data_IF_957675234046
#
_entry.id   IF_957675234046
#
_cell.length_a   1.000
_cell.length_b   1.000
_cell.length_c   1.000
_cell.angle_alpha   90.00
_cell.angle_beta   90.00
_cell.angle_gamma   90.00
#
_symmetry.space_group_name_H-M   'P 1'
#
loop_
_entity.id
_entity.type
_entity.pdbx_description
1 polymer ?
#
# COMPACT_ATOMS: atom_id res chain seq x y z
N UNK A 1 -54.11 37.28 -15.40
CA UNK A 1 -52.80 37.04 -15.91
C UNK A 1 -51.70 36.16 -14.45
N UNK A 2 -51.36 34.96 -14.54
CA UNK A 2 -50.92 34.27 -13.65
C UNK A 2 -49.34 34.13 -14.22
N UNK A 3 -48.59 35.10 -13.68
CA UNK A 3 -46.74 34.33 -14.10
C UNK A 3 -46.53 33.44 -13.36
N UNK A 4 -46.44 32.37 -14.04
CA UNK A 4 -45.43 30.85 -13.72
C UNK A 4 -44.14 31.34 -13.61
N UNK A 5 -43.06 31.59 -12.78
CA UNK A 5 -42.10 31.54 -12.28
C UNK A 5 -41.43 30.28 -12.05
N UNK A 6 -40.34 29.81 -13.38
CA UNK A 6 -39.81 28.87 -13.91
C UNK A 6 -38.35 28.74 -13.37
N UNK A 7 -38.41 27.93 -11.57
CA UNK A 7 -36.94 27.96 -11.25
C UNK A 7 -36.23 27.02 -11.45
N UNK A 8 -35.19 27.60 -12.27
CA UNK A 8 -33.80 26.65 -12.28
C UNK A 8 -32.82 26.31 -11.64
N UNK A 9 -33.59 24.57 -11.10
CA UNK A 9 -32.63 24.13 -9.77
C UNK A 9 -30.92 24.20 -11.04
N UNK A 10 -30.11 24.77 -10.58
CA UNK A 10 -28.65 24.50 -11.08
C UNK A 10 -27.97 23.17 -10.38
N UNK A 11 -28.38 22.07 -10.22
CA UNK A 11 -26.69 20.82 -10.05
C UNK A 11 -26.09 21.81 -10.40
N UNK A 12 -25.21 21.95 -9.22
CA UNK A 12 -23.81 22.08 -9.00
C UNK A 12 -23.49 20.36 -8.58
N UNK A 13 -22.65 19.53 -9.42
CA UNK A 13 -22.42 18.37 -9.36
C UNK A 13 -20.73 19.05 -9.12
N UNK A 14 -20.33 18.89 -7.29
CA UNK A 14 -19.41 19.28 -6.85
C UNK A 14 -19.04 17.70 -6.84
N UNK A 15 -17.29 18.30 -8.37
CA UNK A 15 -16.51 16.59 -8.39
C UNK A 15 -15.56 16.80 -6.84
N UNK A 16 -15.53 15.32 -6.47
CA UNK A 16 -15.22 15.05 -5.15
C UNK A 16 -13.84 14.87 -5.37
N UNK A 17 -13.31 15.46 -5.58
CA UNK A 17 -11.59 15.16 -5.35
C UNK A 17 -11.40 13.90 -4.54
N UNK A 18 -11.20 12.99 -4.84
CA UNK A 18 -10.62 11.43 -3.78
C UNK A 18 -9.26 12.01 -3.14
N UNK A 19 -9.19 12.75 -2.06
CA UNK A 19 -8.34 12.76 -1.52
C UNK A 19 -7.61 11.91 -0.68
N UNK A 20 -6.02 11.73 -0.79
CA UNK A 20 -4.96 10.99 0.12
C UNK A 20 -5.34 11.30 1.37
N UNK A 21 -5.92 10.17 1.73
CA UNK A 21 -5.93 10.32 3.47
C UNK A 21 -5.15 9.06 4.29
N UNK A 22 -4.08 9.91 4.44
CA UNK A 22 -2.89 8.89 5.44
C UNK A 22 -3.26 9.41 6.55
N UNK A 23 -3.54 8.20 7.62
CA UNK A 23 -4.43 8.42 8.40
C UNK A 23 -2.88 8.34 9.86
N UNK A 24 -1.80 8.12 9.49
CA UNK A 24 -0.60 8.13 10.04
C UNK A 24 -0.46 9.41 11.48
N UNK A 25 -0.29 10.34 10.99
CA UNK A 25 -0.66 11.16 12.33
C UNK A 25 -1.66 11.27 13.25
N UNK A 26 -2.62 10.65 12.85
CA UNK A 26 -3.75 10.83 13.99
C UNK A 26 -3.80 9.56 14.48
N UNK A 27 -3.15 8.60 13.97
CA UNK A 27 -2.87 6.87 14.39
C UNK A 27 -2.01 7.46 15.84
N UNK A 28 -1.00 7.78 15.46
CA UNK A 28 0.75 8.36 16.24
C UNK A 28 -0.08 9.16 17.39
N UNK A 29 -0.62 10.28 16.82
CA UNK A 29 -1.49 10.52 17.85
C UNK A 29 -2.46 10.09 18.93
N UNK A 30 -2.95 8.97 18.70
CA UNK A 30 -3.90 8.88 19.65
C UNK A 30 -3.16 7.07 20.27
N UNK A 31 -2.12 6.80 19.52
CA UNK A 31 -1.50 6.35 20.26
C UNK A 31 -0.29 6.65 21.50
N UNK A 32 0.23 7.57 21.19
CA UNK A 32 0.58 8.77 22.59
C UNK A 32 -0.40 8.88 23.81
N UNK A 33 -1.48 9.06 23.25
CA UNK A 33 -2.36 9.16 24.16
C UNK A 33 -2.11 8.32 24.99
N UNK A 34 -2.41 6.66 24.83
CA UNK A 34 -2.58 5.69 25.33
C UNK A 34 -1.33 5.07 25.86
N UNK A 35 -0.49 5.34 25.02
CA UNK A 35 0.78 4.84 25.82
C UNK A 35 1.75 5.97 25.76
N UNK A 36 2.27 6.89 27.25
CA UNK A 36 2.75 8.06 26.88
C UNK A 36 4.45 7.53 26.74
N UNK A 37 4.86 6.19 26.89
CA UNK A 37 6.03 5.77 27.05
C UNK A 37 6.27 6.00 25.15
N UNK A 38 5.43 5.82 24.21
CA UNK A 38 5.87 5.98 23.03
C UNK A 38 6.16 7.43 22.52
N UNK A 39 6.19 8.24 23.34
CA UNK A 39 6.42 9.51 23.03
C UNK A 39 8.41 10.15 23.28
N UNK A 40 8.07 9.22 24.59
CA UNK A 40 9.94 9.02 24.35
C UNK A 40 10.59 8.61 23.84
N UNK A 41 10.27 7.38 23.22
CA UNK A 41 10.96 6.53 22.47
C UNK A 41 10.93 6.88 20.73
N UNK A 42 9.80 7.96 20.63
CA UNK A 42 10.23 8.99 19.41
C UNK A 42 10.84 9.67 19.59
N UNK A 43 11.16 10.41 20.64
CA UNK A 43 11.89 11.66 20.79
C UNK A 43 13.42 11.82 21.01
N UNK A 44 13.45 9.83 22.12
CA UNK A 44 15.06 9.20 21.57
C UNK A 44 15.44 8.64 20.28
N UNK A 45 14.33 8.33 19.33
CA UNK A 45 14.76 8.21 17.66
C UNK A 45 15.30 9.32 17.00
N UNK A 46 14.74 10.52 17.41
CA UNK A 46 14.79 11.84 17.17
C UNK A 46 16.24 12.58 17.13
N UNK A 47 16.45 12.28 18.62
CA UNK A 47 17.75 12.43 19.12
C UNK A 47 19.21 11.57 18.19
N UNK A 48 18.49 10.56 17.97
CA UNK A 48 19.87 9.51 17.21
C UNK A 48 19.94 10.06 15.87
N UNK A 49 19.07 10.61 15.42
CA UNK A 49 19.11 10.84 14.06
C UNK A 49 20.04 12.35 14.04
N UNK A 50 19.52 13.04 14.99
CA UNK A 50 20.06 14.55 14.97
C UNK A 50 21.66 14.59 15.28
N UNK A 51 22.30 13.37 16.53
CA UNK A 51 23.50 13.16 16.32
C UNK A 51 24.05 12.42 15.43
N UNK A 52 23.58 11.46 14.53
CA UNK A 52 24.02 11.18 13.15
C UNK A 52 24.17 12.17 11.98
N UNK A 53 23.52 13.24 12.17
CA UNK A 53 23.58 14.64 11.08
C UNK A 53 24.83 15.11 11.50
N UNK A 54 25.05 15.13 13.16
CA UNK A 54 25.93 15.97 13.65
C UNK A 54 27.62 15.53 13.17
N UNK A 55 27.59 14.54 13.93
CA UNK A 55 28.64 13.53 13.14
C UNK A 55 29.15 13.20 11.48
N UNK A 56 28.15 13.08 11.00
CA UNK A 56 28.33 13.47 9.87
C UNK A 56 28.93 14.89 9.49
N UNK A 57 28.44 16.13 9.63
CA UNK A 57 28.97 17.06 9.32
C UNK A 57 30.50 17.66 9.89
N UNK A 58 30.34 16.54 11.11
CA UNK A 58 31.83 17.02 12.14
C UNK A 58 33.39 15.87 11.55
N UNK A 59 32.86 15.10 10.47
CA UNK A 59 33.72 14.10 10.20
C UNK A 59 34.32 14.61 8.56
N UNK A 60 33.30 14.95 7.54
CA UNK A 60 32.63 15.60 6.39
C UNK A 60 32.39 14.33 6.09
N UNK A 61 32.37 13.42 6.37
CA UNK A 61 31.71 12.11 5.80
C UNK A 61 29.93 12.46 5.46
N UNK A 62 29.24 12.08 4.22
CA UNK A 62 28.13 12.46 4.81
C UNK A 62 27.22 11.42 5.26
N UNK A 63 26.64 11.55 5.55
CA UNK A 63 25.07 10.39 6.34
C UNK A 63 25.46 9.45 5.41
N UNK A 64 25.59 9.47 4.70
CA UNK A 64 25.65 7.78 3.20
C UNK A 64 27.50 7.35 3.57
N UNK A 65 26.83 6.20 4.69
CA UNK A 65 28.09 5.63 4.98
C UNK A 65 27.73 4.58 4.54
N UNK A 66 28.69 3.74 3.34
CA UNK A 66 28.94 2.89 2.08
C UNK A 66 28.01 2.82 1.29
N UNK A 67 28.71 2.92 -0.07
CA UNK A 67 27.79 2.50 -1.41
C UNK A 67 27.03 1.45 -1.71
N UNK A 68 26.71 0.81 -0.56
CA UNK A 68 25.66 -0.32 -0.36
C UNK A 68 24.06 -0.31 -0.24
N UNK A 69 23.57 -0.66 -1.32
CA UNK A 69 22.03 -0.89 -1.51
C UNK A 69 22.13 -1.38 0.24
N UNK A 70 20.71 -0.96 0.97
CA UNK A 70 20.02 -1.82 2.25
C UNK A 70 19.19 -2.85 1.71
N UNK A 71 19.27 -3.58 1.30
CA UNK A 71 18.02 -4.52 1.23
C UNK A 71 17.07 -5.03 2.70
N UNK A 72 15.94 -4.67 2.50
CA UNK A 72 14.70 -4.74 3.49
C UNK A 72 13.85 -6.11 3.21
N UNK A 73 13.78 -6.94 3.81
CA UNK A 73 12.45 -8.35 3.70
C UNK A 73 11.65 -7.94 4.25
N UNK A 74 10.28 -8.25 3.08
CA UNK A 74 9.27 -7.84 3.11
C UNK A 74 8.21 -9.06 3.28
N UNK A 75 7.69 -9.41 4.32
CA UNK A 75 5.88 -9.76 4.44
C UNK A 75 4.92 -9.12 4.48
N UNK A 76 3.98 -9.86 2.96
CA UNK A 76 2.92 -9.07 3.13
C UNK A 76 1.66 -10.01 3.73
N UNK A 77 0.95 -9.18 4.69
CA UNK A 77 -0.57 -9.80 4.82
C UNK A 77 -1.20 -9.16 4.45
N UNK A 78 -2.02 -10.49 3.70
CA UNK A 78 -3.41 -9.93 2.78
C UNK A 78 -4.52 -11.14 3.70
N UNK A 79 -5.19 -9.91 3.90
CA UNK A 79 -6.57 -10.30 5.26
C UNK A 79 -7.98 -9.81 4.37
N UNK A 80 -8.61 -11.06 3.90
CA UNK A 80 -9.70 -11.29 3.11
C UNK A 80 -10.95 -11.76 3.59
N UNK A 81 -12.34 -11.38 3.55
CA UNK A 81 -13.52 -11.45 3.78
C UNK A 81 -14.20 -12.16 3.02
N UNK A 82 -13.84 -12.05 1.52
CA UNK A 82 -14.80 -12.25 0.26
C UNK A 82 -13.49 -12.62 -0.08
N UNK A 83 -13.89 -13.69 -1.77
CA UNK A 83 -12.84 -13.78 -2.88
C UNK A 83 -12.41 -12.84 -3.67
N UNK A 84 -13.65 -11.28 -3.89
CA UNK A 84 -12.84 -10.48 -4.64
C UNK A 84 -11.87 -9.53 -3.31
N UNK A 85 -11.52 -9.48 -2.35
CA UNK A 85 -10.66 -9.21 -1.65
C UNK A 85 -9.25 -9.46 -1.64
N UNK A 86 -8.98 -10.58 -2.20
CA UNK A 86 -7.75 -11.68 -2.96
C UNK A 86 -6.78 -10.93 -3.34
N UNK A 87 -6.16 -10.74 -2.89
CA UNK A 87 -4.74 -10.03 -4.18
C UNK A 87 -3.90 -11.09 -4.54
N UNK A 88 -3.74 -10.86 -5.65
CA UNK A 88 -2.81 -12.50 -6.53
C UNK A 88 -1.43 -11.81 -6.24
N UNK A 89 -0.37 -12.41 -6.42
CA UNK A 89 0.66 -12.55 -6.61
C UNK A 89 1.71 -11.71 -7.27
N UNK A 90 0.91 -11.23 -8.26
CA UNK A 90 1.72 -9.97 -9.46
C UNK A 90 1.42 -8.86 -8.88
N UNK A 91 0.26 -8.62 -8.28
CA UNK A 91 -0.42 -7.85 -7.54
C UNK A 91 0.60 -7.65 -6.46
N UNK A 92 0.89 -8.15 -5.38
CA UNK A 92 1.83 -8.26 -4.36
C UNK A 92 3.54 -7.90 -5.31
N UNK A 93 3.75 -8.74 -6.34
CA UNK A 93 5.06 -8.33 -6.53
C UNK A 93 4.90 -6.86 -7.29
N UNK A 94 4.12 -6.13 -7.91
CA UNK A 94 4.12 -5.15 -8.49
C UNK A 94 4.27 -3.66 -7.64
N UNK A 95 3.60 -3.88 -6.38
CA UNK A 95 4.18 -3.07 -4.94
C UNK A 95 5.51 -3.20 -4.92
N UNK A 96 6.08 -4.05 -5.14
CA UNK A 96 7.26 -4.43 -4.51
C UNK A 96 8.40 -3.79 -5.37
N UNK A 97 8.12 -4.02 -6.55
CA UNK A 97 8.52 -3.66 -7.68
C UNK A 97 8.45 -1.97 -8.09
N UNK A 98 7.19 -1.23 -7.56
CA UNK A 98 7.29 0.24 -7.09
C UNK A 98 7.57 1.20 -6.13
N UNK A 99 7.72 0.27 -5.03
CA UNK A 99 8.82 0.36 -4.08
C UNK A 99 9.97 0.43 -4.56
N UNK A 100 10.80 -0.37 -5.28
CA UNK A 100 12.20 -0.74 -5.60
C UNK A 100 12.44 0.41 -6.87
N UNK A 101 11.50 0.72 -7.93
CA UNK A 101 11.49 1.59 -8.93
C UNK A 101 11.71 3.63 -8.33
N UNK A 102 10.78 3.68 -6.98
CA UNK A 102 10.91 4.81 -6.70
C UNK A 102 11.67 4.94 -5.43
N UNK A 103 12.33 4.52 -4.77
CA UNK A 103 13.34 4.43 -3.76
C UNK A 103 14.51 4.21 -4.23
N UNK A 104 14.73 4.02 -5.42
CA UNK A 104 15.93 3.84 -6.29
C UNK A 104 15.90 5.05 -7.12
N UNK A 105 14.82 5.87 -7.19
CA UNK A 105 14.92 6.85 -8.38
C UNK A 105 15.24 6.55 -9.93
N UNK A 106 14.79 4.75 -10.18
CA UNK A 106 14.42 4.47 -10.93
C UNK A 106 13.23 4.39 -12.02
N UNK A 107 12.40 5.46 -11.44
CA UNK A 107 10.87 6.05 -11.82
C UNK A 107 11.22 6.67 -13.22
N UNK A 108 10.19 6.37 -14.33
CA UNK A 108 10.26 7.03 -15.60
C UNK A 108 9.92 8.22 -15.58
N UNK A 109 8.83 8.80 -14.50
CA UNK A 109 8.49 10.33 -14.26
C UNK A 109 9.62 11.10 -13.62
N UNK A 110 10.65 10.55 -13.66
CA UNK A 110 11.43 11.30 -12.83
C UNK A 110 12.18 12.64 -13.82
N UNK A 111 12.10 12.70 -14.96
CA UNK A 111 12.50 13.30 -16.19
C UNK A 111 11.35 14.97 -15.27
N UNK A 112 10.10 14.20 -15.04
CA UNK A 112 8.91 15.34 -14.37
C UNK A 112 9.21 16.15 -13.27
N UNK A 113 10.80 16.12 -12.49
CA UNK A 113 11.14 16.67 -11.33
C UNK A 113 11.31 18.22 -11.88
N UNK A 114 10.91 19.33 -11.41
CA UNK A 114 11.05 20.68 -11.78
C UNK A 114 12.31 20.89 -11.83
N UNK A 115 12.64 21.74 -12.49
CA UNK A 115 14.75 21.70 -12.66
C UNK A 115 15.03 22.43 -11.22
N UNK A 116 14.43 23.04 -10.50
CA UNK A 116 14.86 23.73 -9.15
C UNK A 116 15.04 22.67 -8.13
N UNK A 117 14.66 21.41 -8.20
CA UNK A 117 14.44 20.67 -7.72
C UNK A 117 15.50 18.85 -7.58
N UNK A 118 15.89 19.11 -8.61
CA UNK A 118 16.64 18.08 -9.76
C UNK A 118 17.69 17.67 -9.17
N UNK A 119 18.55 18.64 -8.62
CA UNK A 119 19.71 18.46 -7.67
C UNK A 119 19.76 17.76 -6.44
N UNK A 120 18.59 17.99 -5.57
CA UNK A 120 17.74 17.51 -4.14
C UNK A 120 16.99 16.24 -4.17
N UNK A 121 16.79 15.68 -5.59
CA UNK A 121 16.41 14.36 -5.84
C UNK A 121 17.11 13.38 -5.49
N UNK A 122 16.90 12.57 -4.61
CA UNK A 122 17.52 11.41 -4.46
C UNK A 122 17.50 9.58 -4.91
N UNK A 123 18.61 8.95 -5.05
CA UNK A 123 18.73 7.55 -5.37
C UNK A 123 18.74 7.03 -3.91
N UNK A 124 17.73 6.61 -2.99
CA UNK A 124 17.72 6.31 -1.32
C UNK A 124 18.46 5.36 -0.86
N UNK A 125 18.72 4.41 -2.36
CA UNK A 125 19.60 3.16 -1.82
C UNK A 125 19.23 2.16 -1.18
N UNK A 126 17.63 2.11 -0.89
CA UNK A 126 16.66 1.08 0.14
C UNK A 126 15.95 0.21 -1.08
N UNK A 127 15.81 -1.28 -1.12
CA UNK A 127 15.64 -2.29 -1.85
C UNK A 127 14.44 -3.00 -0.80
N UNK A 128 13.39 -3.74 -1.53
CA UNK A 128 12.32 -4.22 -0.71
C UNK A 128 12.49 -5.86 -1.38
N UNK A 129 12.83 -6.66 -0.48
CA UNK A 129 12.23 -8.33 -1.40
C UNK A 129 11.40 -8.73 -0.76
N UNK A 130 10.61 -9.07 -1.40
CA UNK A 130 9.88 -10.49 -0.87
C UNK A 130 10.61 -11.62 0.01
N UNK A 131 10.25 -11.68 1.43
CA UNK A 131 10.96 -12.53 2.30
C UNK A 131 10.96 -14.02 1.36
N UNK A 132 12.07 -14.92 1.46
CA UNK A 132 12.42 -16.27 1.32
C UNK A 132 12.44 -17.59 2.15
N UNK A 133 12.16 -16.68 3.52
CA UNK A 133 12.24 -17.63 4.71
C UNK A 133 11.31 -16.69 5.95
N UNK A 134 10.37 -17.28 6.01
CA UNK A 134 9.98 -16.99 7.50
C UNK A 134 10.49 -16.89 8.84
N UNK A 135 10.01 -16.64 9.98
CA UNK A 135 10.58 -16.56 10.89
C UNK A 135 10.94 -17.77 11.72
N UNK A 136 10.33 -18.63 11.51
CA UNK A 136 10.40 -20.17 11.56
C UNK A 136 12.08 -21.02 10.80
N UNK A 137 12.31 -20.46 9.59
CA UNK A 137 13.44 -20.39 8.96
C UNK A 137 12.74 -21.36 7.74
N UNK A 138 11.70 -21.54 7.65
CA UNK A 138 10.79 -22.30 6.89
C UNK A 138 10.43 -21.80 5.17
N UNK A 139 11.01 -22.00 4.24
CA UNK A 139 10.32 -21.83 2.89
C UNK A 139 9.52 -20.76 2.69
N UNK A 140 9.15 -19.86 1.93
CA UNK A 140 8.19 -18.12 2.32
C UNK A 140 8.21 -17.90 0.61
N UNK A 141 7.22 -17.34 0.17
CA UNK A 141 7.29 -16.43 -1.05
C UNK A 141 6.70 -14.85 -0.47
N UNK A 142 7.24 -14.56 1.14
CA UNK A 142 7.13 -13.66 1.48
C UNK A 142 5.52 -13.09 1.37
N UNK A 143 4.01 -13.78 0.78
CA UNK A 143 2.94 -13.50 0.96
C UNK A 143 2.39 -14.58 1.82
N UNK A 144 1.15 -13.80 2.73
CA UNK A 144 0.42 -14.63 3.80
C UNK A 144 -1.08 -14.46 3.73
N UNK A 145 -1.74 -14.96 3.25
CA UNK A 145 -3.06 -14.67 3.15
C UNK A 145 -4.27 -15.31 4.09
N UNK A 146 -4.82 -14.59 4.69
CA UNK A 146 -5.70 -15.08 5.90
C UNK A 146 -6.99 -14.68 5.67
N UNK A 147 -8.06 -16.06 5.64
CA UNK A 147 -9.55 -15.34 5.76
C UNK A 147 -9.90 -14.95 7.12
N UNK A 148 -10.61 -13.86 7.42
CA UNK A 148 -10.91 -13.35 8.34
C UNK A 148 -12.94 -13.19 8.48
N UNK A 149 -13.57 -12.98 9.23
CA UNK A 149 -14.81 -12.40 9.05
C UNK A 149 -15.15 -10.79 9.01
N UNK A 150 -13.91 -10.02 9.10
CA UNK A 150 -13.93 -8.72 9.20
C UNK A 150 -14.20 -7.88 7.94
N UNK A 151 -14.69 -7.60 7.43
CA UNK A 151 -15.39 -6.99 6.33
C UNK A 151 -14.15 -5.46 5.85
N UNK A 152 -14.25 -4.62 6.82
CA UNK A 152 -13.82 -3.59 7.03
C UNK A 152 -12.97 -3.29 8.09
N UNK A 153 -11.76 -3.01 7.80
CA UNK A 153 -10.66 -2.27 9.11
C UNK A 153 -10.85 -1.02 9.64
N UNK A 154 -10.50 -0.39 10.78
CA UNK A 154 -9.73 0.84 10.85
C UNK A 154 -8.73 0.79 11.17
N UNK A 155 -8.51 2.50 11.58
CA UNK A 155 -6.70 2.30 11.91
C UNK A 155 -6.37 2.23 13.33
N UNK A 156 -6.89 1.17 13.82
CA UNK A 156 -7.48 0.56 15.40
C UNK A 156 -6.43 -0.47 15.53
N UNK A 157 -5.37 -1.15 14.42
CA UNK A 157 -4.82 -2.18 14.60
C UNK A 157 -5.18 -3.51 14.64
N UNK A 158 -6.60 -3.76 15.18
CA UNK A 158 -7.10 -4.85 15.03
C UNK A 158 -6.50 -5.82 13.92
N UNK A 159 -6.46 -5.17 12.84
CA UNK A 159 -5.65 -6.02 11.69
C UNK A 159 -4.31 -6.93 11.63
N UNK A 160 -3.66 -6.36 12.96
CA UNK A 160 -2.32 -6.63 13.07
C UNK A 160 -2.36 -7.28 13.96
N UNK A 161 -3.64 -7.96 14.82
CA UNK A 161 -3.48 -9.48 15.90
C UNK A 161 -4.34 -9.79 15.23
N UNK A 162 -3.99 -11.55 15.16
CA UNK A 162 -4.60 -12.78 15.11
C UNK A 162 -5.88 -12.76 15.73
N UNK A 163 -5.85 -12.80 17.27
CA UNK A 163 -6.76 -12.46 18.46
C UNK A 163 -7.81 -11.50 18.04
N UNK A 164 -7.73 -10.71 17.66
CA UNK A 164 -8.58 -9.67 16.93
C UNK A 164 -9.36 -10.17 15.43
N UNK A 165 -9.05 -11.07 14.65
CA UNK A 165 -9.12 -11.22 13.13
C UNK A 165 -8.63 -11.05 12.03
N UNK A 166 -7.63 -10.37 12.93
CA UNK A 166 -6.20 -9.90 11.68
C UNK A 166 -5.09 -10.75 11.69
N UNK A 167 -3.76 -10.72 11.30
CA UNK A 167 -2.61 -11.44 11.22
C UNK A 167 -1.50 -10.72 12.23
N UNK A 168 -0.65 -12.05 13.39
CA UNK A 168 -0.10 -11.03 13.68
C UNK A 168 1.24 -10.69 12.86
N UNK A 169 2.12 -9.63 13.93
CA UNK A 169 2.87 -9.73 12.87
C UNK A 169 4.29 -10.38 12.84
N UNK A 170 5.01 -10.39 11.79
CA UNK A 170 6.69 -11.06 11.82
C UNK A 170 7.90 -10.22 12.33
N UNK A 171 8.43 -10.92 13.12
CA UNK A 171 9.85 -10.12 13.62
C UNK A 171 9.89 -9.14 12.99
N UNK A 172 9.99 -7.62 13.51
CA UNK A 172 9.41 -6.24 13.09
C UNK A 172 11.78 -6.05 13.40
N UNK A 173 11.96 -6.85 13.67
CA UNK A 173 13.38 -6.46 13.60
C UNK A 173 14.20 -7.15 12.09
N UNK A 174 13.62 -7.86 11.77
CA UNK A 174 14.03 -8.81 10.46
C UNK A 174 13.28 -8.59 8.86
N UNK A 175 11.66 -8.45 9.54
CA UNK A 175 11.05 -7.73 8.53
C UNK A 175 9.96 -6.85 7.89
N UNK A 176 10.04 -6.15 7.29
CA UNK A 176 8.63 -5.07 7.46
C UNK A 176 7.49 -5.87 7.01
N UNK A 177 6.96 -5.50 7.69
CA UNK A 177 5.24 -6.16 7.64
C UNK A 177 4.10 -4.90 7.36
N UNK A 178 3.72 -5.48 6.15
CA UNK A 178 2.78 -4.65 5.39
C UNK A 178 1.11 -5.65 5.67
N UNK A 179 0.18 -4.91 6.14
CA UNK A 179 -1.20 -5.52 5.69
C UNK A 179 -1.92 -4.89 5.59
N UNK A 180 -2.70 -5.95 4.32
CA UNK A 180 -3.76 -5.27 2.97
C UNK A 180 -4.59 -6.14 3.65
N UNK A 181 -5.70 -4.87 3.50
CA UNK A 181 -7.10 -5.13 4.16
C UNK A 181 -8.07 -4.60 3.72
N UNK A 182 -9.21 -4.35 3.82
CA UNK A 182 -10.32 -2.95 2.60
C UNK A 182 -10.19 -2.11 4.05
N UNK A 183 -9.71 -0.90 4.13
CA UNK A 183 -10.07 0.00 4.98
C UNK A 183 -10.94 0.95 4.70
N UNK A 184 -11.63 1.33 6.13
CA UNK A 184 -13.06 2.29 5.74
C UNK A 184 -12.39 3.82 6.38
N UNK A 185 -12.63 4.08 5.33
CA UNK A 185 -12.01 6.22 5.57
C UNK A 185 -10.50 6.81 5.17
N UNK A 186 -9.92 5.75 5.20
CA UNK A 186 -8.87 6.13 5.08
C UNK A 186 -7.58 4.84 3.73
N UNK A 187 -6.57 5.68 3.47
CA UNK A 187 -6.16 4.67 2.85
C UNK A 187 -4.87 3.75 2.81
N UNK A 188 -4.01 4.19 3.90
CA UNK A 188 -3.24 3.79 4.47
C UNK A 188 -2.92 4.31 6.20
N UNK A 189 -2.45 3.71 6.67
CA UNK A 189 -1.03 4.31 7.73
C UNK A 189 0.06 3.37 8.14
N UNK A 190 0.71 3.96 9.08
CA UNK A 190 2.28 3.58 9.38
C UNK A 190 3.19 3.13 11.17
N UNK A 191 3.24 2.39 11.49
CA UNK A 191 3.87 2.99 12.34
C UNK A 191 4.87 3.89 12.00
N UNK A 192 5.90 4.10 13.28
CA UNK A 192 7.06 5.20 12.64
C UNK A 192 8.26 4.66 14.07
N UNK A 193 9.41 4.61 13.55
CA UNK A 193 10.49 4.30 14.33
C UNK A 193 9.97 4.93 15.79
N UNK A 194 10.83 3.59 16.91
CA UNK A 194 10.43 3.76 18.66
C UNK A 194 9.03 2.81 18.86
N UNK A 195 8.05 2.85 17.67
CA UNK A 195 7.11 2.26 18.23
C UNK A 195 6.98 0.71 18.60
N UNK A 196 6.51 0.48 19.54
CA UNK A 196 5.90 -1.28 19.94
C UNK A 196 6.13 -2.08 18.53
N UNK A 197 7.03 -3.40 19.13
CA UNK A 197 7.43 -4.45 17.50
C UNK A 197 6.21 -5.35 17.41
N UNK A 198 5.31 -5.17 18.21
CA UNK A 198 4.30 -5.86 17.50
C UNK A 198 3.27 -5.38 16.81
N UNK A 199 3.67 -3.91 16.60
CA UNK A 199 2.71 -3.66 15.74
C UNK A 199 3.36 -2.06 14.35
N UNK A 200 4.63 -3.04 14.62
CA UNK A 200 5.79 -2.26 14.02
C UNK A 200 5.45 -2.78 11.74
N UNK A 201 5.28 -1.64 11.39
CA UNK A 201 4.80 -1.96 9.66
C UNK A 201 3.72 -0.90 9.12
N UNK A 202 3.25 -1.44 7.96
CA UNK A 202 2.33 -0.31 7.39
C UNK A 202 0.98 -1.11 7.41
N UNK A 203 -0.37 -0.67 7.40
CA UNK A 203 -1.55 -1.00 6.68
C UNK A 203 -1.98 -0.35 5.39
N UNK A 204 -2.51 -0.56 4.42
CA UNK A 204 -2.75 -0.24 3.33
C UNK A 204 -3.91 -0.66 2.98
N UNK A 205 -5.14 -0.19 2.41
CA UNK A 205 -6.57 -0.66 1.82
C UNK A 205 -5.72 -1.07 0.22
N UNK A 206 -7.10 -2.45 0.35
CA UNK A 206 -6.80 -3.35 -1.21
C UNK A 206 -6.81 -2.29 -2.37
N UNK A 207 -7.67 -1.42 -2.32
CA UNK A 207 -8.25 -0.91 -3.30
C UNK A 207 -7.17 0.30 -4.22
N UNK A 208 -5.92 0.19 -3.45
CA UNK A 208 -4.84 1.19 -3.54
C UNK A 208 -3.13 0.96 -3.49
N UNK A 209 -3.60 -0.53 -3.17
CA UNK A 209 -2.11 -1.42 -3.31
C UNK A 209 -2.04 -2.10 -4.71
N UNK A 210 -0.53 -1.73 -4.89
CA UNK A 210 0.06 -2.23 -6.12
C UNK A 210 -0.38 -1.86 -7.07
N UNK A 211 -0.19 -2.17 -8.31
CA UNK A 211 0.23 -1.31 -9.71
C UNK A 211 -0.95 -1.90 -11.19
N UNK A 212 -0.94 -3.54 -10.78
CA UNK A 212 -1.98 -3.52 -11.78
C UNK A 212 -3.34 -4.15 -10.75
N UNK A 213 -4.33 -3.92 -11.88
CA UNK A 213 -5.83 -3.69 -11.56
C UNK A 213 -5.69 -2.82 -10.97
N UNK A 214 -5.47 -1.47 -10.18
CA UNK A 214 -5.71 -0.95 -9.66
C UNK A 214 -6.33 0.61 -9.99
N UNK A 215 -7.32 1.28 -9.88
CA UNK A 215 -8.18 2.39 -10.27
C UNK A 215 -7.63 3.35 -9.79
N UNK A 216 -8.52 4.15 -10.38
CA UNK A 216 -8.29 5.93 -9.66
C UNK A 216 -7.16 6.57 -9.72
N UNK A 217 -6.65 7.31 -8.89
CA UNK A 217 -5.62 8.58 -8.91
C UNK A 217 -4.93 7.95 -8.08
N UNK A 218 -4.56 6.62 -7.38
CA UNK A 218 -3.60 6.47 -6.43
C UNK A 218 -3.37 5.09 -6.79
N UNK A 219 -2.76 4.29 -8.32
CA UNK A 219 -2.81 3.51 -8.94
C UNK A 219 -1.45 3.17 -9.73
N UNK A 220 -0.34 3.56 -8.80
CA UNK A 220 0.95 3.77 -8.99
C UNK A 220 1.91 2.91 -7.90
N UNK A 221 1.22 2.45 -6.93
CA UNK A 221 1.94 2.11 -5.64
C UNK A 221 2.49 3.18 -4.87
N UNK A 222 2.17 4.20 -5.43
CA UNK A 222 2.85 5.28 -4.18
C UNK A 222 2.35 5.50 -2.84
N UNK A 223 1.26 4.87 -2.45
CA UNK A 223 0.73 5.14 -1.51
C UNK A 223 1.63 4.29 -0.10
N UNK A 224 1.93 2.96 -1.17
CA UNK A 224 2.99 2.33 0.09
C UNK A 224 4.36 2.82 0.08
N UNK A 225 4.42 3.66 -1.34
CA UNK A 225 6.08 4.43 -0.97
C UNK A 225 6.11 5.38 0.14
N UNK A 226 4.67 6.18 0.35
CA UNK A 226 4.46 7.42 0.85
C UNK A 226 4.54 6.62 2.49
N UNK A 227 3.65 5.95 2.95
CA UNK A 227 3.70 4.88 4.43
C UNK A 227 4.80 4.26 4.72
N UNK A 228 6.18 3.45 3.58
CA UNK A 228 7.14 3.39 4.12
C UNK A 228 8.20 4.56 4.21
N UNK A 229 7.32 5.87 3.30
CA UNK A 229 8.23 7.07 4.19
C UNK A 229 8.39 7.12 5.88
N UNK A 230 7.08 7.03 6.23
CA UNK A 230 6.85 6.84 7.42
C UNK A 230 7.11 6.55 8.50
N UNK A 231 7.32 4.95 7.79
CA UNK A 231 7.69 3.65 8.48
C UNK A 231 9.51 3.96 8.34
N UNK A 232 9.83 4.78 7.59
CA UNK A 232 11.41 5.31 7.68
C UNK A 232 11.69 6.50 8.21
N UNK A 233 10.95 7.07 9.29
CA UNK A 233 10.77 7.79 9.95
C UNK A 233 10.69 9.47 9.33
N UNK A 234 10.20 9.76 8.11
CA UNK A 234 9.84 11.09 7.33
C UNK A 234 8.78 11.29 7.99
N UNK A 235 9.05 12.55 8.04
CA UNK A 235 6.95 13.39 8.35
C UNK A 235 6.39 13.87 7.21
N UNK A 236 4.73 14.18 6.78
CA UNK A 236 4.61 15.03 5.90
C UNK A 236 5.77 16.48 5.76
N UNK A 237 5.66 16.64 4.48
CA UNK A 237 6.68 17.48 3.82
C UNK A 237 5.77 18.94 4.63
N UNK A 238 4.47 19.06 5.05
CA UNK A 238 4.38 20.89 5.63
C UNK A 238 4.45 20.48 7.12
N UNK A 239 5.01 19.11 7.83
CA UNK A 239 5.63 19.22 8.92
C UNK A 239 4.19 18.52 10.05
N UNK A 240 3.30 18.50 9.72
CA UNK A 240 2.08 18.22 9.97
C UNK A 240 1.07 18.90 10.69
N UNK A 241 1.29 20.26 10.64
CA UNK A 241 0.84 21.50 10.51
C UNK A 241 1.64 22.84 9.79
N UNK A 242 0.72 24.00 9.67
CA UNK A 242 0.58 24.74 8.89
C UNK A 242 1.86 25.45 8.88
N UNK A 243 2.50 25.57 8.21
CA UNK A 243 3.61 26.02 7.65
C UNK A 243 4.68 25.33 8.62
N UNK A 244 5.18 23.77 9.12
CA UNK A 244 5.64 22.81 10.13
C UNK A 244 6.95 22.77 9.29
N UNK A 245 7.73 22.02 10.78
CA UNK A 245 9.02 21.58 10.43
C UNK A 245 8.99 20.05 10.23
N UNK A 246 9.05 19.55 9.00
CA UNK A 246 9.06 17.85 8.63
C UNK A 246 10.58 17.59 9.05
N UNK A 247 11.40 18.24 9.84
CA UNK A 247 12.89 17.64 10.22
C UNK A 247 14.06 17.38 9.09
N UNK A 248 13.78 18.08 7.60
CA UNK A 248 14.67 17.80 6.83
C UNK A 248 14.75 19.06 6.07
N UNK A 249 16.63 19.40 6.33
CA UNK A 249 17.01 20.75 6.24
C UNK A 249 16.90 21.36 4.18
N UNK A 250 16.27 20.32 3.06
CA UNK A 250 16.44 20.10 1.86
C UNK A 250 15.10 20.39 1.31
N UNK A 251 13.91 20.52 2.33
CA UNK A 251 12.34 20.42 1.93
C UNK A 251 12.22 22.27 2.06
N UNK A 252 11.74 22.65 1.24
CA UNK A 252 11.23 23.95 1.51
C UNK A 252 9.86 23.68 2.30
N UNK A 253 9.51 24.96 3.22
CA UNK A 253 8.27 24.69 4.26
C UNK A 253 7.51 25.09 3.64
N UNK A 254 6.38 24.07 3.47
CA UNK A 254 5.31 24.12 2.98
C UNK A 254 3.90 24.33 3.70
N UNK A 255 2.68 24.82 3.36
CA UNK A 255 1.55 25.07 4.02
C UNK A 255 0.70 24.67 4.67
N UNK A 256 0.30 23.43 3.16
CA UNK A 256 -0.47 22.26 4.12
C UNK A 256 0.01 21.29 2.44
N UNK A 257 -0.41 19.51 2.95
CA UNK A 257 -1.15 18.78 1.72
C UNK A 257 -1.39 19.72 -0.03
N UNK A 258 -0.73 18.93 -0.73
CA UNK A 258 -1.48 19.71 -2.07
C UNK A 258 -2.03 18.28 -3.01
N UNK A 259 -3.60 18.93 -2.90
CA UNK A 259 -4.67 17.79 -3.30
C UNK A 259 -4.33 17.31 -5.16
N UNK A 260 -4.64 16.86 -5.54
CA UNK A 260 -4.78 16.18 -7.01
C UNK A 260 -3.16 16.69 -7.97
N UNK A 261 -3.25 16.90 -9.10
CA UNK A 261 -1.78 17.32 -9.67
C UNK A 261 -1.93 18.66 -9.78
N UNK A 262 -0.84 19.78 -9.26
CA UNK A 262 -0.88 21.08 -9.77
C UNK A 262 -0.48 21.20 -10.95
N UNK A 263 -1.35 21.97 -11.66
CA UNK A 263 -0.78 22.58 -13.33
C UNK A 263 0.10 24.08 -13.42
N UNK A 264 -0.08 24.87 -12.11
CA UNK A 264 0.87 26.06 -11.83
C UNK A 264 1.36 25.92 -10.65
N UNK A 265 2.60 27.04 -10.62
CA UNK A 265 3.24 27.20 -9.42
C UNK A 265 2.87 27.53 -8.25
N UNK A 266 3.26 26.48 -7.48
CA UNK A 266 2.45 27.13 -5.52
C UNK A 266 3.52 27.43 -5.15
N UNK A 267 3.31 28.30 -3.81
CA UNK A 267 4.25 28.87 -2.97
C UNK A 267 3.46 29.28 -1.87
N UNK A 268 4.26 28.95 -0.85
CA UNK A 268 3.61 29.43 0.64
C UNK A 268 4.38 29.28 1.26
N UNK A 269 4.21 29.67 2.82
CA UNK A 269 5.31 30.22 4.02
C UNK A 269 6.38 30.58 3.52
N UNK A 270 6.27 31.24 2.85
CA UNK A 270 7.50 32.31 2.57
C UNK A 270 9.11 31.87 1.66
N UNK A 271 8.22 30.01 1.49
CA UNK A 271 9.39 29.95 0.45
C UNK A 271 10.17 30.08 -0.90
N UNK A 272 9.47 31.25 -1.11
CA UNK A 272 10.09 31.89 -2.74
C UNK A 272 9.69 31.06 -3.72
N UNK A 273 11.55 31.22 -4.36
CA UNK A 273 11.47 30.81 -6.21
C UNK A 273 11.45 29.23 -6.10
N UNK A 274 11.47 28.75 -4.69
CA UNK A 274 11.48 27.26 -4.94
C UNK A 274 9.87 26.68 -4.66
N UNK A 275 9.39 26.97 -4.07
CA UNK A 275 7.86 27.12 -3.97
C UNK A 275 7.82 25.92 -3.31
N UNK A 276 6.12 25.26 -3.27
CA UNK A 276 5.78 23.98 -2.72
C UNK A 276 6.44 22.76 -3.42
N UNK A 277 7.11 21.73 -2.46
CA UNK A 277 7.53 20.80 -3.29
C UNK A 277 6.58 19.39 -3.23
N UNK A 278 5.65 19.82 -3.83
CA UNK A 278 4.22 18.83 -4.21
C UNK A 278 4.50 17.51 -4.95
N UNK A 279 5.88 17.49 -5.50
CA UNK A 279 6.14 16.59 -5.96
C UNK A 279 6.66 15.13 -5.49
N UNK A 280 7.31 15.71 -4.02
CA UNK A 280 7.61 14.58 -3.19
C UNK A 280 6.56 13.18 -2.71
N UNK A 281 6.81 12.45 -2.43
CA UNK A 281 6.38 11.14 -1.96
C UNK A 281 5.63 11.83 -0.63
N UNK A 282 6.31 12.52 0.21
CA UNK A 282 5.42 12.48 1.53
C UNK A 282 4.24 13.99 1.24
N UNK A 283 4.05 14.27 0.26
CA UNK A 283 3.11 15.17 0.26
C UNK A 283 1.79 14.19 -0.36
N UNK A 284 0.37 14.93 0.02
CA UNK A 284 -1.02 14.03 -0.91
C UNK A 284 -1.59 14.63 -2.13
N UNK A 285 -0.64 14.22 -3.37
CA UNK A 285 -0.67 14.48 -4.44
C UNK A 285 -1.11 13.37 -5.24
N UNK A 286 -2.18 13.48 -5.94
CA UNK A 286 -2.09 11.88 -7.07
C UNK A 286 -0.76 11.13 -7.37
N UNK A 287 -0.83 10.33 -7.90
CA UNK A 287 0.40 8.82 -7.67
C UNK A 287 1.53 9.84 -9.26
N UNK A 288 0.46 9.98 -9.63
CA UNK A 288 1.22 10.76 -11.19
C UNK A 288 1.96 11.95 -11.13
N UNK A 289 1.44 12.16 -10.12
CA UNK A 289 2.34 14.25 -9.96
C UNK A 289 3.98 13.65 -8.75
N UNK A 290 3.39 12.84 -7.73
CA UNK A 290 4.67 12.03 -6.89
C UNK A 290 6.19 11.63 -7.88
N UNK A 291 7.10 12.16 -7.62
CA UNK A 291 8.69 11.53 -8.73
C UNK A 291 9.77 11.76 -7.85
N UNK A 292 9.90 11.90 -6.82
CA UNK A 292 11.08 12.14 -5.41
C UNK A 292 11.26 12.00 -4.09
N UNK A 293 12.04 11.45 -3.97
CA UNK A 293 12.64 12.02 -2.53
C UNK A 293 13.89 12.85 -2.42
N UNK A 294 13.94 13.71 -1.41
CA UNK A 294 14.99 14.20 -1.56
C UNK A 294 16.65 13.59 -0.76
N UNK A 295 18.12 14.14 -0.93
CA UNK A 295 18.89 14.07 -0.63
C UNK A 295 19.02 14.08 1.08
N UNK A 296 18.31 15.15 1.84
CA UNK A 296 17.78 14.97 3.09
C UNK A 296 17.23 14.03 4.01
N UNK A 297 16.03 13.85 2.73
CA UNK A 297 15.03 12.57 3.29
C UNK A 297 15.82 11.33 3.53
N UNK A 298 17.31 10.79 2.06
CA UNK A 298 17.72 10.12 2.18
C UNK A 298 18.71 9.80 3.42
N UNK A 299 19.35 10.63 3.87
CA UNK A 299 19.68 10.92 4.76
C UNK A 299 19.26 10.55 6.19
N UNK A 300 18.14 10.83 6.20
CA UNK A 300 17.81 10.77 7.48
C UNK A 300 16.85 9.50 7.55
N UNK A 301 16.11 8.49 6.31
CA UNK A 301 15.91 7.16 6.36
C UNK A 301 17.07 6.52 6.03
N UNK A 302 17.91 6.76 5.90
CA UNK A 302 19.38 5.88 6.32
C UNK A 302 19.96 5.78 7.27
N UNK A 303 19.93 7.02 8.34
CA UNK A 303 20.34 6.87 9.60
C UNK A 303 19.92 5.79 10.50
N UNK A 304 18.87 5.48 10.48
CA UNK A 304 17.75 4.59 11.20
C UNK A 304 18.78 3.27 11.30
N UNK A 305 19.60 2.77 10.56
CA UNK A 305 19.89 1.40 9.60
C UNK A 305 21.42 1.65 10.45
N UNK A 306 22.32 2.50 11.03
CA UNK A 306 23.34 3.02 11.29
C UNK A 306 23.54 1.66 13.24
N UNK A 307 24.60 1.86 13.41
CA UNK A 307 24.48 0.85 14.81
C UNK A 307 24.08 1.42 15.99
N UNK A 308 23.16 1.11 16.60
CA UNK A 308 22.52 1.19 17.45
C UNK A 308 20.89 2.26 17.22
N UNK A 309 20.66 1.97 15.85
CA UNK A 309 19.86 2.67 15.27
C UNK A 309 18.43 1.73 14.91
N UNK A 310 17.22 2.06 15.47
CA UNK A 310 15.97 1.38 15.37
C UNK A 310 15.79 0.27 14.47
N UNK A 311 16.28 0.48 13.21
CA UNK A 311 16.51 -0.77 12.14
C UNK A 311 17.62 -1.39 11.45
N UNK A 312 18.73 -0.85 11.90
CA UNK A 312 19.72 -1.87 12.07
C UNK A 312 20.04 -3.40 12.07
N UNK A 313 19.09 -3.54 12.91
CA UNK A 313 18.87 -5.49 13.01
C UNK A 313 18.13 -5.87 11.59
N UNK A 314 17.96 -5.18 10.83
CA UNK A 314 17.37 -5.00 9.23
C UNK A 314 18.51 -5.45 8.28
N UNK A 315 19.48 -5.26 8.69
CA UNK A 315 20.71 -5.58 7.72
C UNK A 315 21.52 -6.63 8.28
N UNK A 316 20.83 -7.69 9.56
CA UNK A 316 21.20 -8.95 9.92
C UNK A 316 20.36 -9.80 9.41
N UNK A 317 19.02 -9.57 9.05
CA UNK A 317 17.98 -10.41 8.64
C UNK A 317 18.28 -11.53 8.02
N UNK A 318 17.56 -12.91 8.40
CA UNK A 318 17.95 -14.01 7.73
C UNK A 318 16.48 -14.27 6.58
N UNK A 319 15.78 -13.28 7.07
CA UNK A 319 14.61 -13.02 5.80
C UNK A 319 15.14 -13.52 4.34
N UNK A 320 16.20 -13.20 3.97
CA UNK A 320 16.21 -13.00 2.28
C UNK A 320 17.09 -14.44 1.98
N UNK A 321 17.52 -15.04 3.70
CA UNK A 321 18.66 -16.24 3.74
C UNK A 321 17.67 -17.47 2.92
N UNK A 322 18.12 -18.50 2.42
CA UNK A 322 18.06 -20.32 1.93
C UNK A 322 17.64 -20.14 2.95
N UNK A 323 16.11 -21.01 2.92
CA UNK A 323 15.60 -21.36 4.46
C UNK A 323 16.68 -22.78 4.92
N UNK A 324 16.06 -22.18 6.40
CA UNK A 324 17.29 -23.31 7.39
C UNK A 324 16.21 -24.48 7.83
N UNK A 325 15.50 -24.71 7.82
CA UNK A 325 14.32 -26.12 8.50
C UNK A 325 13.88 -26.62 7.36
N UNK A 326 14.00 -28.23 7.41
CA UNK A 326 13.20 -28.99 6.20
C UNK A 326 11.56 -29.16 6.51
N UNK A 327 10.86 -28.29 7.67
CA UNK A 327 9.58 -28.09 7.55
C UNK A 327 9.09 -27.49 6.50
N UNK A 328 8.34 -28.03 5.65
CA UNK A 328 8.20 -27.64 4.27
C UNK A 328 6.66 -26.12 5.03
N UNK A 329 6.77 -25.41 4.04
CA UNK A 329 6.03 -24.42 4.42
C UNK A 329 4.57 -25.10 4.36
N UNK A 330 3.47 -24.86 5.24
CA UNK A 330 2.47 -25.18 4.78
C UNK A 330 1.85 -24.07 3.93
N UNK A 331 1.93 -24.67 2.78
CA UNK A 331 1.36 -23.95 1.70
C UNK A 331 -0.28 -23.95 1.53
N UNK A 332 -1.09 -23.14 2.02
CA UNK A 332 -2.33 -23.04 1.69
C UNK A 332 -2.44 -22.74 0.87
N UNK A 333 -2.94 -23.84 -0.04
CA UNK A 333 -3.10 -23.71 -1.54
C UNK A 333 -4.28 -22.59 -1.72
N UNK A 334 -4.08 -21.62 -1.92
CA UNK A 334 -5.07 -20.53 -2.53
C UNK A 334 -6.16 -21.01 -2.79
N UNK A 335 -7.36 -20.94 -2.18
CA UNK A 335 -8.83 -21.36 -2.62
C UNK A 335 -8.54 -20.48 -3.81
N UNK A 336 -8.97 -21.11 -4.72
CA UNK A 336 -8.97 -20.67 -6.62
C UNK A 336 -10.28 -19.45 -6.28
N UNK A 337 -9.56 -18.68 -6.45
CA UNK A 337 -10.14 -17.31 -7.00
C UNK A 337 -11.23 -17.08 -8.30
N UNK A 338 -11.90 -16.86 -8.48
CA UNK A 338 -13.06 -16.53 -9.86
C UNK A 338 -13.57 -15.67 -9.32
N UNK A 339 -13.39 -14.29 -10.16
CA UNK A 339 -13.65 -13.42 -10.50
C UNK A 339 -14.61 -13.26 -11.23
N UNK A 340 -15.80 -12.79 -10.88
CA UNK A 340 -17.39 -12.39 -12.05
C UNK A 340 -17.43 -10.84 -12.08
N UNK A 341 -17.66 -10.13 -13.07
CA UNK A 341 -17.65 -8.44 -13.32
C UNK A 341 -18.16 -8.26 -14.53
N UNK A 342 -19.10 -7.55 -14.87
CA UNK A 342 -20.08 -6.77 -14.28
C UNK A 342 -21.08 -7.23 -12.99
N UNK A 343 -21.26 -7.50 -11.71
CA UNK A 343 -22.05 -7.71 -11.11
C UNK A 343 -22.77 -6.61 -10.33
N UNK A 344 -24.24 -6.10 -10.42
CA UNK A 344 -24.93 -6.96 -11.37
C UNK A 344 -24.88 -6.89 -12.89
N UNK A 345 -25.34 -7.35 -13.86
CA UNK A 345 -25.46 -7.70 -14.90
C UNK A 345 -26.32 -7.84 -16.30
N UNK A 346 -26.20 -7.36 -17.38
CA UNK A 346 -27.59 -7.69 -18.25
C UNK A 346 -27.33 -8.34 -18.72
N UNK A 347 -26.60 -8.25 -19.91
CA UNK A 347 -26.09 -9.39 -21.66
C UNK A 347 -25.05 -10.10 -21.40
N UNK A 348 -23.69 -9.90 -20.11
CA UNK A 348 -22.78 -10.54 -20.20
C UNK A 348 -21.79 -10.47 -18.86
N UNK A 349 -21.39 -11.45 -18.42
CA UNK A 349 -20.09 -11.08 -17.36
C UNK A 349 -19.07 -12.11 -18.14
N UNK A 350 -17.83 -11.61 -17.27
CA UNK A 350 -16.67 -11.62 -17.55
C UNK A 350 -15.98 -12.77 -16.32
N UNK A 351 -15.60 -13.75 -16.12
CA UNK A 351 -15.13 -14.69 -15.60
C UNK A 351 -13.58 -15.02 -15.70
N UNK A 352 -12.58 -14.37 -14.19
CA UNK A 352 -11.32 -14.41 -14.38
C UNK A 352 -11.02 -15.64 -13.72
N UNK A 353 -9.93 -16.34 -13.99
CA UNK A 353 -9.97 -17.76 -13.33
C UNK A 353 -8.15 -17.67 -13.27
N UNK A 354 -7.23 -18.90 -12.33
CA UNK A 354 -6.40 -19.00 -12.97
C UNK A 354 -6.13 -20.01 -14.02
N UNK A 355 -5.12 -20.33 -14.57
CA UNK A 355 -4.68 -21.14 -15.70
C UNK A 355 -5.54 -22.47 -15.30
N UNK A 356 -5.23 -23.65 -13.82
CA UNK A 356 -5.83 -24.56 -13.97
C UNK A 356 -6.99 -25.15 -14.16
N UNK A 357 -7.67 -23.42 -14.16
CA UNK A 357 -9.32 -23.88 -14.72
C UNK A 357 -9.61 -23.76 -16.19
N UNK A 358 -8.70 -24.01 -17.13
CA UNK A 358 -8.45 -23.97 -18.58
C UNK A 358 -8.56 -25.08 -18.75
N UNK A 359 -9.62 -25.58 -19.75
CA UNK A 359 -10.55 -26.50 -20.39
C UNK A 359 -11.70 -27.62 -19.26
N UNK A 360 -11.58 -27.18 -18.08
CA UNK A 360 -12.84 -27.24 -17.53
C UNK A 360 -14.15 -26.77 -17.53
N UNK A 361 -15.40 -27.38 -17.03
CA UNK A 361 -16.32 -27.27 -17.08
C UNK A 361 -16.88 -26.39 -16.02
N UNK A 362 -17.67 -25.06 -16.56
CA UNK A 362 -18.08 -24.16 -15.50
C UNK A 362 -19.88 -24.37 -15.55
N UNK A 363 -20.52 -23.96 -14.40
CA UNK A 363 -22.29 -24.81 -14.63
C UNK A 363 -22.71 -23.19 -14.17
N UNK A 364 -23.88 -22.71 -14.78
CA UNK A 364 -24.28 -21.60 -14.57
C UNK A 364 -25.88 -22.42 -13.56
N UNK A 365 -26.11 -21.77 -12.53
CA UNK A 365 -26.97 -22.68 -11.28
C UNK A 365 -27.85 -21.58 -10.73
N UNK A 366 -29.04 -21.90 -11.31
CA UNK A 366 -30.78 -20.76 -10.74
C UNK A 366 -30.55 -20.76 -8.89
N UNK A 367 -30.61 -19.92 -8.65
CA UNK A 367 -31.34 -19.83 -6.98
C UNK A 367 -32.10 -21.50 -6.63
N UNK A 368 -33.02 -21.81 -7.60
CA UNK A 368 -33.46 -23.22 -6.92
C UNK A 368 -32.28 -24.27 -6.84
N UNK A 369 -31.20 -24.20 -7.22
CA UNK A 369 -30.54 -25.50 -8.22
C UNK A 369 -30.46 -25.81 -8.95
N UNK A 370 -30.91 -25.48 -10.31
CA UNK A 370 -31.16 -26.37 -11.73
C UNK A 370 -29.91 -25.56 -12.34
N UNK A 371 -29.21 -26.47 -13.51
CA UNK A 371 -28.29 -26.22 -13.59
C UNK A 371 -29.10 -25.40 -14.94
N UNK A 372 -28.75 -24.38 -15.36
CA UNK A 372 -29.93 -23.42 -17.00
C UNK A 372 -28.56 -23.33 -17.55
N UNK A 373 -27.03 -23.22 -17.54
CA UNK A 373 -26.02 -23.24 -18.50
C UNK A 373 -24.74 -24.16 -17.58
N UNK A 374 -23.77 -24.76 -19.16
CA UNK A 374 -22.76 -25.22 -18.96
C UNK A 374 -21.65 -24.84 -20.00
N UNK A 375 -20.47 -24.60 -19.21
CA UNK A 375 -19.76 -23.69 -20.42
C UNK A 375 -18.45 -24.31 -20.03
N UNK A 376 -17.43 -24.83 -21.10
CA UNK A 376 -16.04 -25.03 -20.81
C UNK A 376 -15.49 -23.60 -21.19
N UNK A 377 -14.20 -23.82 -19.85
CA UNK A 377 -13.48 -22.59 -19.82
C UNK A 377 -12.74 -22.71 -20.52
N UNK A 378 -12.24 -21.74 -21.38
CA UNK A 378 -11.31 -21.54 -22.89
C UNK A 378 -10.24 -20.55 -22.46
N UNK A 379 -10.09 -19.43 -21.46
CA UNK A 379 -8.83 -18.98 -20.90
C UNK A 379 -9.01 -18.40 -20.22
N UNK A 380 -8.41 -17.56 -19.61
CA UNK A 380 -8.48 -17.33 -17.84
C UNK A 380 -9.75 -16.16 -17.62
N UNK A 381 -9.33 -15.36 -18.97
CA UNK A 381 -10.15 -14.45 -18.74
C UNK A 381 -11.52 -14.79 -20.37
N UNK A 382 -12.67 -14.65 -19.90
CA UNK A 382 -13.66 -15.73 -20.34
C UNK A 382 -14.98 -14.57 -20.57
N UNK A 383 -15.65 -14.17 -21.24
CA UNK A 383 -16.72 -13.79 -21.91
C UNK A 383 -17.73 -14.39 -21.82
N UNK A 384 -18.86 -14.27 -21.26
CA UNK A 384 -20.24 -15.52 -21.02
C UNK A 384 -21.01 -14.77 -21.08
N UNK A 385 -21.91 -15.03 -22.02
CA UNK A 385 -23.15 -14.25 -22.61
C UNK A 385 -24.30 -14.92 -21.56
N UNK A 386 -24.82 -14.25 -20.92
CA UNK A 386 -26.04 -14.25 -19.83
C UNK A 386 -27.71 -13.62 -20.42
N UNK A 387 -27.41 -12.85 -21.80
CA UNK A 387 -28.33 -12.24 -22.31
C UNK A 387 -29.73 -13.07 -22.45
N UNK A 388 -29.90 -14.63 -21.94
CA UNK A 388 -31.25 -15.52 -22.49
C UNK A 388 -31.42 -15.83 -21.06
N UNK A 389 -30.75 -15.63 -20.01
CA UNK A 389 -31.60 -15.62 -18.46
C UNK A 389 -32.15 -14.77 -18.24
N UNK A 390 -33.35 -15.31 -17.35
CA UNK A 390 -34.08 -14.40 -16.44
C UNK A 390 -33.66 -13.40 -15.50
N UNK A 391 -33.92 -12.46 -15.31
CA UNK A 391 -33.64 -11.83 -14.01
C UNK A 391 -33.67 -12.33 -12.99
N UNK A 392 -32.55 -12.03 -12.61
CA UNK A 392 -32.27 -12.99 -10.98
C UNK A 392 -30.91 -13.55 -10.61
N UNK A 393 -31.31 -14.42 -9.53
CA UNK A 393 -29.66 -14.41 -8.83
C UNK A 393 -29.01 -15.91 -9.42
N UNK A 394 -28.03 -15.92 -9.31
CA UNK A 394 -27.59 -16.73 -10.28
C UNK A 394 -26.12 -17.05 -9.32
N UNK A 395 -25.53 -18.20 -9.69
CA UNK A 395 -24.24 -18.92 -9.27
C UNK A 395 -23.43 -19.37 -10.38
N UNK A 396 -22.48 -18.83 -10.51
CA UNK A 396 -21.46 -20.10 -11.36
C UNK A 396 -20.48 -20.50 -10.22
N UNK A 397 -20.83 -22.16 -10.91
CA UNK A 397 -19.67 -23.02 -10.13
C UNK A 397 -18.70 -24.10 -11.06
N UNK A 398 -17.09 -24.23 -10.49
CA UNK A 398 -16.30 -24.81 -11.53
C UNK A 398 -15.93 -25.95 -10.43
N UNK A 399 -15.56 -26.81 -10.95
CA UNK A 399 -14.81 -28.12 -10.30
C UNK A 399 -13.62 -28.48 -10.69
N UNK A 400 -12.22 -28.84 -10.16
CA UNK A 400 -10.86 -28.79 -10.54
C UNK A 400 -10.22 -29.92 -9.61
N UNK A 401 -9.47 -30.17 -9.28
CA UNK A 401 -8.39 -31.22 -8.53
C UNK A 401 -7.68 -30.40 -7.54
N UNK A 402 -7.70 -28.94 -7.92
CA UNK A 402 -7.49 -27.96 -7.40
C UNK A 402 -8.34 -27.18 -6.20
N UNK A 403 -9.79 -27.56 -6.51
CA UNK A 403 -10.58 -27.28 -5.79
C UNK A 403 -12.10 -27.09 -6.74
N UNK A 404 -13.35 -26.20 -6.03
CA UNK A 404 -14.11 -25.80 -6.03
C UNK A 404 -14.40 -24.18 -6.04
N UNK A 405 -15.20 -23.53 -6.98
CA UNK A 405 -15.29 -22.23 -7.08
C UNK A 405 -16.89 -22.06 -7.18
N UNK A 406 -17.38 -21.14 -6.51
CA UNK A 406 -18.40 -20.97 -6.30
C UNK A 406 -19.16 -19.46 -6.38
N UNK A 407 -19.23 -18.88 -7.40
CA UNK A 407 -19.51 -17.32 -7.36
C UNK A 407 -21.08 -16.82 -7.71
N UNK A 408 -21.24 -16.19 -6.92
CA UNK A 408 -22.54 -15.49 -7.18
C UNK A 408 -22.80 -13.98 -8.10
N UNK A 409 -23.87 -14.23 -8.59
CA UNK A 409 -24.26 -12.94 -9.57
C UNK A 409 -25.60 -12.78 -9.81
N UNK A 410 -25.98 -11.32 -10.09
CA UNK A 410 -26.74 -11.29 -10.24
C UNK A 410 -27.70 -10.35 -12.03
N UNK A 411 -28.47 -11.17 -12.54
CA UNK A 411 -28.89 -10.58 -13.53
C UNK A 411 -29.93 -10.05 -13.95
N UNK A 412 -29.89 -8.88 -14.32
CA UNK A 412 -30.59 -7.84 -14.88
C UNK A 412 -31.92 -7.74 -15.88
#
# INVERSE_FOLDING_TARGET
>A
MRTIALGICIFISSIAFAQRDCATQSYIQEQKSTNPRLSNSIAEVETFIERQKLNARLTGGGMSSAANIIKVPVVVHVLYSSASQIIPDDRVKSQVEALNRDFRRDNWDSINTPERFKSLAADVQIEFVLATSDPKGRATNGIVRKKTSIEYWKSDDKIKFSSQGGDDAWDSQSYLNIWVGNLQSVIGYSSVPGGPAEKDGLVITTSVFGTINVGGVYNLGRTVVHEVGHWLGLKHIWGDYYCGDDLVDDTPVQGNFTPGCPTTFRSSCNNGSLGDMYMNYMDYTADACMNLFTEGQKARMRSLFFDGGPRASLLYSKGLNQPWTEEAPVVEIPVPVAVLYPNPATHEITLNLDDNWVGRLARIISINGNVVSTIKITSRLQIISIGQLKAGMYFLQAESESGKVREKFIKL
#
